data_IF_995881319398
#
_entry.id   IF_995881319398
#
_cell.length_a   1.000
_cell.length_b   1.000
_cell.length_c   1.000
_cell.angle_alpha   90.00
_cell.angle_beta   90.00
_cell.angle_gamma   90.00
#
_symmetry.space_group_name_H-M   'P 1'
#
loop_
_entity.id
_entity.type
_entity.pdbx_description
1 polymer ?
#
# COMPACT_ATOMS: atom_id res chain seq x y z
N UNK A 1 27.89 8.31 8.39
CA UNK A 1 26.77 8.49 7.72
C UNK A 1 26.22 7.15 6.98
N UNK A 2 27.18 6.37 6.82
CA UNK A 2 26.52 5.38 5.94
C UNK A 2 26.40 3.96 6.80
N UNK A 3 26.80 3.66 7.70
CA UNK A 3 26.45 3.07 8.72
C UNK A 3 24.86 3.05 9.10
N UNK A 4 23.72 4.43 9.15
CA UNK A 4 23.07 4.51 9.90
C UNK A 4 21.82 4.27 8.59
N UNK A 5 21.74 4.55 7.47
CA UNK A 5 21.48 4.10 6.26
C UNK A 5 20.73 2.63 6.28
N UNK A 6 22.10 1.56 6.64
CA UNK A 6 22.07 0.15 6.13
C UNK A 6 20.75 -0.46 7.13
N UNK A 7 21.04 0.10 8.43
CA UNK A 7 20.57 -0.11 9.59
C UNK A 7 18.77 0.47 9.48
N UNK A 8 18.85 1.56 8.81
CA UNK A 8 17.05 1.98 8.38
C UNK A 8 16.58 0.94 7.48
N UNK A 9 17.20 0.91 6.50
CA UNK A 9 16.76 0.27 5.32
C UNK A 9 16.67 -1.69 5.46
N UNK A 10 17.73 -2.54 6.44
CA UNK A 10 17.13 -3.54 7.21
C UNK A 10 16.08 -3.63 8.00
N UNK A 11 15.63 -2.69 8.74
CA UNK A 11 15.08 -2.36 9.83
C UNK A 11 13.30 -2.52 8.72
N UNK A 12 13.60 -1.33 8.18
CA UNK A 12 12.56 -1.31 7.01
C UNK A 12 11.74 -2.52 6.28
N UNK A 13 12.87 -2.96 5.23
CA UNK A 13 12.47 -4.30 4.74
C UNK A 13 11.86 -5.12 6.23
N UNK A 14 12.32 -5.53 7.01
CA UNK A 14 12.12 -6.25 7.73
C UNK A 14 10.07 -6.18 8.53
N UNK A 15 9.90 -5.22 8.66
CA UNK A 15 8.25 -4.19 9.10
C UNK A 15 7.84 -4.60 7.80
N UNK A 16 8.45 -4.41 6.46
CA UNK A 16 7.30 -4.14 5.73
C UNK A 16 7.21 -5.83 5.31
N UNK A 17 8.19 -6.23 5.32
CA UNK A 17 8.10 -7.97 5.36
C UNK A 17 7.10 -8.45 5.93
N UNK A 18 7.13 -7.98 7.09
CA UNK A 18 6.14 -9.13 8.47
C UNK A 18 4.67 -8.68 8.05
N UNK A 19 4.39 -6.51 8.07
CA UNK A 19 3.25 -6.61 7.44
C UNK A 19 2.68 -7.23 6.26
N UNK A 20 3.23 -7.43 4.85
CA UNK A 20 3.36 -7.87 3.78
C UNK A 20 2.37 -9.36 4.26
N UNK A 21 2.97 -10.04 5.36
CA UNK A 21 3.03 -11.57 6.03
C UNK A 21 1.09 -11.03 6.65
N UNK A 22 1.19 -10.24 7.41
CA UNK A 22 0.03 -10.06 8.32
C UNK A 22 -0.99 -9.69 7.64
N UNK A 23 -0.77 -9.26 6.93
CA UNK A 23 -2.68 -7.62 5.92
C UNK A 23 -2.38 -9.00 4.73
N UNK A 24 -1.58 -9.57 4.01
CA UNK A 24 -1.53 -10.22 2.80
C UNK A 24 -2.07 -11.58 2.92
N UNK A 25 -0.69 -12.37 4.19
CA UNK A 25 -0.37 -13.61 4.01
C UNK A 25 0.91 -13.96 3.20
N UNK A 26 1.57 -13.00 3.17
CA UNK A 26 2.55 -13.11 2.26
C UNK A 26 4.00 -13.67 2.88
N UNK A 27 4.30 -14.75 2.15
CA UNK A 27 5.92 -15.27 2.80
C UNK A 27 7.18 -15.13 1.94
N UNK A 28 7.48 -14.22 2.83
CA UNK A 28 8.64 -13.29 2.11
C UNK A 28 9.88 -14.73 2.25
N UNK A 29 9.62 -15.35 1.02
CA UNK A 29 10.61 -16.49 0.45
C UNK A 29 12.00 -15.78 0.17
N UNK A 30 13.15 -16.09 -0.43
CA UNK A 30 14.32 -15.15 -0.80
C UNK A 30 13.82 -15.35 -2.57
N UNK A 31 13.13 -15.68 -3.12
CA UNK A 31 12.75 -15.60 -4.61
C UNK A 31 11.72 -14.43 -5.47
N UNK A 32 11.02 -13.88 -3.90
CA UNK A 32 10.04 -12.69 -4.72
C UNK A 32 10.30 -11.54 -3.67
N UNK A 33 11.51 -11.11 -3.54
CA UNK A 33 11.57 -9.52 -2.73
C UNK A 33 11.28 -8.57 -3.63
N UNK A 34 10.56 -8.72 -5.02
CA UNK A 34 10.02 -7.79 -6.23
C UNK A 34 8.98 -7.08 -5.34
N UNK A 35 7.63 -7.66 -4.23
CA UNK A 35 6.74 -6.92 -4.08
C UNK A 35 6.98 -6.58 -2.57
N UNK A 36 7.91 -6.70 -1.86
CA UNK A 36 8.49 -6.01 -0.33
C UNK A 36 9.11 -4.87 -1.28
N UNK A 37 10.23 -5.02 -2.05
CA UNK A 37 10.82 -3.82 -2.78
C UNK A 37 9.56 -3.07 -3.19
N UNK A 38 8.91 -3.71 -4.22
CA UNK A 38 7.56 -2.27 -4.56
C UNK A 38 7.24 -1.23 -3.62
N UNK A 39 6.42 -2.24 -2.92
CA UNK A 39 6.04 -1.46 -1.47
C UNK A 39 7.06 -0.78 -0.72
N UNK A 40 8.24 -0.86 -0.32
CA UNK A 40 9.14 -0.42 -0.07
C UNK A 40 9.66 1.17 -0.76
N UNK A 41 9.66 0.77 -2.06
CA UNK A 41 9.89 1.50 -2.58
C UNK A 41 9.28 3.09 -3.32
N UNK A 42 7.42 2.33 -2.96
CA UNK A 42 6.15 3.49 -2.95
C UNK A 42 5.80 4.43 -1.56
N UNK A 43 6.67 2.97 -0.85
CA UNK A 43 6.57 4.01 0.87
C UNK A 43 7.43 5.30 0.92
N UNK A 44 8.58 4.87 0.24
CA UNK A 44 9.95 5.56 0.28
C UNK A 44 9.48 6.90 -0.54
N UNK A 45 8.97 6.58 -1.79
CA UNK A 45 8.57 7.87 -2.70
C UNK A 45 7.49 8.40 -2.05
N UNK A 46 6.46 8.46 -1.26
CA UNK A 46 5.66 8.62 -0.26
C UNK A 46 6.45 9.68 0.80
N UNK A 47 7.12 9.34 1.64
CA UNK A 47 7.91 10.13 2.66
C UNK A 47 8.62 11.11 1.81
N UNK A 48 9.19 11.11 0.91
CA UNK A 48 10.09 12.09 0.12
C UNK A 48 9.14 12.87 -0.54
N UNK A 49 7.89 13.00 -1.03
CA UNK A 49 6.75 13.82 -1.58
C UNK A 49 6.39 14.81 -0.43
N UNK A 50 5.88 13.85 0.67
CA UNK A 50 5.24 13.90 1.94
C UNK A 50 6.00 14.38 2.99
N UNK A 51 7.18 15.18 2.64
CA UNK A 51 7.97 15.59 4.03
C UNK A 51 6.81 16.04 5.13
N UNK A 52 7.63 16.15 6.54
CA UNK A 52 6.51 16.86 7.36
C UNK A 52 6.55 18.14 7.65
N UNK A 53 7.45 19.19 6.65
CA UNK A 53 7.03 20.50 6.73
C UNK A 53 6.01 20.40 5.57
N UNK A 54 5.92 19.75 4.32
CA UNK A 54 4.94 19.59 3.42
C UNK A 54 3.51 19.19 3.96
N UNK A 55 3.41 18.00 4.91
CA UNK A 55 2.55 18.02 5.19
C UNK A 55 1.85 18.74 6.19
N UNK A 56 2.73 19.95 7.25
CA UNK A 56 2.38 20.85 7.91
C UNK A 56 1.69 21.60 7.10
N UNK A 57 2.53 22.41 5.86
CA UNK A 57 1.93 23.11 4.95
C UNK A 57 0.56 23.02 4.32
N UNK A 58 0.29 21.28 4.21
CA UNK A 58 -0.44 20.97 3.40
C UNK A 58 -2.16 21.18 4.27
N UNK A 59 -1.77 20.96 5.72
CA UNK A 59 -2.44 20.77 6.98
C UNK A 59 -3.32 21.81 7.34
N UNK A 60 -2.22 23.09 7.22
CA UNK A 60 -2.49 24.35 7.72
C UNK A 60 -2.97 25.02 6.22
N UNK A 61 -2.85 25.20 5.36
CA UNK A 61 -3.70 25.82 4.05
C UNK A 61 -3.85 24.91 3.48
N UNK A 62 -5.50 24.22 3.49
CA UNK A 62 -5.72 23.33 2.54
C UNK A 62 -5.80 23.68 1.31
N UNK A 63 -6.12 24.81 0.74
CA UNK A 63 -6.19 25.82 -0.80
C UNK A 63 -5.36 25.16 -1.53
N UNK A 64 -4.09 24.98 -0.26
CA UNK A 64 -2.96 24.16 -1.51
C UNK A 64 -2.96 23.53 -2.59
N UNK A 65 -4.04 22.27 -2.07
CA UNK A 65 -4.26 20.81 -2.85
C UNK A 65 -5.14 20.85 -3.77
N UNK A 66 -5.88 22.57 -3.64
CA UNK A 66 -6.71 22.91 -4.69
C UNK A 66 -6.36 23.75 -5.81
N UNK A 67 -4.76 24.20 -5.87
CA UNK A 67 -4.51 25.06 -6.89
C UNK A 67 -4.57 24.53 -7.83
N UNK A 68 -5.00 25.32 -9.18
CA UNK A 68 -4.96 24.80 -10.79
C UNK A 68 -3.86 24.59 -11.24
N UNK A 69 -2.95 23.44 -11.97
CA UNK A 69 -1.54 23.33 -12.55
C UNK A 69 -0.80 24.15 -13.11
N UNK A 70 -1.33 25.87 -12.72
CA UNK A 70 -0.49 26.70 -13.37
C UNK A 70 0.05 27.74 -12.12
N UNK A 71 -0.08 27.45 -10.98
CA UNK A 71 0.12 28.28 -9.85
C UNK A 71 1.69 27.70 -9.54
N UNK A 72 2.79 28.97 -9.38
CA UNK A 72 4.33 28.87 -9.29
C UNK A 72 4.61 27.54 -8.07
N UNK A 73 4.36 26.59 -7.98
CA UNK A 73 4.46 25.35 -7.61
C UNK A 73 4.95 24.30 -8.08
N UNK A 74 5.03 24.09 -9.27
CA UNK A 74 4.82 22.74 -10.30
C UNK A 74 5.67 21.71 -9.86
N UNK A 75 6.32 21.70 -9.09
CA UNK A 75 7.38 20.50 -9.03
C UNK A 75 6.65 19.48 -7.65
N UNK A 76 5.57 20.28 -7.34
CA UNK A 76 5.36 19.24 -6.02
C UNK A 76 3.73 18.53 -6.95
N UNK A 77 3.34 19.09 -7.52
CA UNK A 77 2.29 18.27 -8.76
C UNK A 77 2.58 17.73 -10.22
N UNK A 78 3.87 17.62 -10.10
CA UNK A 78 4.45 16.61 -11.31
C UNK A 78 5.21 15.74 -10.33
N UNK A 79 5.58 15.74 -9.22
CA UNK A 79 5.84 14.89 -8.72
C UNK A 79 5.25 13.84 -8.55
N UNK A 80 3.91 14.38 -7.85
CA UNK A 80 2.60 13.54 -7.82
C UNK A 80 2.07 13.00 -8.62
N UNK A 81 1.93 13.70 -10.01
CA UNK A 81 1.31 12.91 -11.61
C UNK A 81 2.71 11.76 -11.81
N UNK A 82 3.42 11.91 -11.22
CA UNK A 82 4.65 10.84 -11.64
C UNK A 82 4.33 9.56 -11.18
N UNK A 83 3.52 9.48 -9.86
CA UNK A 83 3.34 7.95 -9.45
C UNK A 83 2.16 7.38 -9.22
N UNK A 84 1.20 8.20 -9.58
CA UNK A 84 0.26 7.50 -9.40
C UNK A 84 -0.45 5.66 -10.22
N UNK A 85 0.52 5.39 -10.86
CA UNK A 85 0.41 4.11 -11.57
C UNK A 85 1.13 3.18 -10.07
N UNK A 86 2.46 3.59 -9.92
CA UNK A 86 3.18 2.59 -8.74
C UNK A 86 2.49 2.85 -7.41
N UNK A 87 1.60 3.97 -6.56
CA UNK A 87 0.97 3.60 -5.88
C UNK A 87 -0.35 1.99 -5.93
N UNK A 88 -0.75 2.86 -7.19
CA UNK A 88 -2.12 1.88 -7.25
C UNK A 88 -1.13 0.76 -7.79
N UNK A 89 0.02 0.10 -8.19
CA UNK A 89 0.57 -1.04 -8.15
C UNK A 89 1.10 -1.53 -6.83
N UNK A 90 1.41 -0.93 -6.13
CA UNK A 90 1.23 -1.77 -4.52
C UNK A 90 0.20 -1.79 -3.90
N UNK A 91 -1.01 -1.25 -4.42
CA UNK A 91 -2.21 -2.03 -3.58
C UNK A 91 -2.62 -3.16 -3.99
N UNK A 92 -3.10 -2.70 -5.31
CA UNK A 92 -3.60 -4.02 -6.53
C UNK A 92 -2.31 -4.99 -6.39
N UNK A 93 -1.44 -5.08 -6.86
CA UNK A 93 -0.24 -6.27 -6.89
C UNK A 93 -0.53 -7.32 -5.60
N UNK A 94 -0.49 -6.98 -4.62
CA UNK A 94 -0.37 -7.85 -3.62
C UNK A 94 -1.96 -8.59 -3.11
N UNK A 95 -2.96 -7.71 -3.63
CA UNK A 95 -4.33 -7.66 -3.31
C UNK A 95 -4.58 -8.60 -4.13
N UNK A 96 -3.99 -8.61 -5.50
CA UNK A 96 -4.04 -10.15 -7.02
C UNK A 96 -3.75 -11.16 -6.52
N UNK A 97 -2.59 -10.91 -5.92
CA UNK A 97 -1.60 -12.20 -5.15
C UNK A 97 -2.46 -13.14 -3.70
N UNK A 98 -3.11 -12.14 -3.25
CA UNK A 98 -3.90 -13.11 -2.27
C UNK A 98 -5.04 -13.68 -3.20
N UNK A 99 -5.94 -12.91 -4.08
CA UNK A 99 -7.26 -13.30 -4.45
C UNK A 99 -6.75 -14.48 -5.42
N UNK A 100 -4.89 -14.54 -6.43
CA UNK A 100 -4.85 -15.94 -6.98
C UNK A 100 -4.46 -17.17 -6.00
N UNK A 101 -4.11 -17.01 -4.56
CA UNK A 101 -3.88 -17.85 -3.84
C UNK A 101 -5.06 -18.07 -3.08
N UNK A 102 -6.05 -17.56 -3.20
CA UNK A 102 -7.27 -18.09 -2.53
C UNK A 102 -8.47 -18.74 -3.73
N UNK A 103 -7.62 -18.87 -5.08
CA UNK A 103 -8.37 -19.74 -5.98
C UNK A 103 -7.73 -21.39 -6.16
N UNK A 104 -6.80 -20.82 -5.68
CA UNK A 104 -5.95 -22.13 -5.74
C UNK A 104 -6.56 -23.00 -4.41
N UNK A 105 -7.32 -23.78 -4.25
CA UNK A 105 -7.36 -24.95 -3.39
C UNK A 105 -6.19 -25.66 -2.92
N UNK A 106 -5.28 -25.80 -3.69
CA UNK A 106 -4.00 -26.72 -3.43
C UNK A 106 -3.08 -25.91 -2.39
N UNK A 107 -3.00 -24.72 -2.03
CA UNK A 107 -2.63 -24.13 -0.49
C UNK A 107 -3.33 -23.76 0.93
N UNK A 108 -2.36 -24.62 1.47
CA UNK A 108 -3.15 -24.66 2.80
C UNK A 108 -3.89 -22.87 3.20
N UNK A 109 -5.05 -22.07 3.11
CA UNK A 109 -5.46 -21.06 3.23
C UNK A 109 -4.96 -20.33 4.29
N UNK A 110 -4.16 -20.19 3.80
CA UNK A 110 -2.96 -18.91 5.33
C UNK A 110 -4.07 -17.82 5.54
N UNK A 111 -4.82 -17.85 6.84
CA UNK A 111 -5.31 -16.58 7.49
C UNK A 111 -4.62 -15.43 7.09
N UNK A 112 -5.12 -14.34 6.57
CA UNK A 112 -4.56 -13.13 6.55
C UNK A 112 -5.64 -12.18 6.53
N UNK A 113 -5.27 -10.60 6.96
CA UNK A 113 -6.25 -9.45 7.09
C UNK A 113 -7.33 -9.61 5.63
N UNK A 114 -6.50 -9.37 4.43
CA UNK A 114 -7.43 -9.61 3.35
C UNK A 114 -8.10 -10.64 3.01
N UNK A 115 -7.62 -12.09 3.07
CA UNK A 115 -7.95 -12.89 2.97
C UNK A 115 -9.33 -13.61 3.93
N UNK A 116 -9.27 -13.28 4.88
CA UNK A 116 -9.99 -13.26 5.68
C UNK A 116 -11.10 -12.28 5.74
N UNK A 117 -11.45 -11.17 5.39
CA UNK A 117 -11.99 -10.13 5.10
C UNK A 117 -13.02 -10.55 3.15
N UNK A 118 -11.78 -10.98 2.30
CA UNK A 118 -12.43 -11.78 1.39
C UNK A 118 -13.36 -12.97 1.75
N UNK A 119 -13.73 -13.84 2.42
CA UNK A 119 -13.99 -14.83 2.99
C UNK A 119 -15.69 -14.78 3.35
N UNK A 120 -15.29 -13.58 4.40
CA UNK A 120 -16.77 -13.07 5.15
C UNK A 120 -17.38 -12.14 3.90
N UNK A 121 -17.11 -11.67 2.98
CA UNK A 121 -17.40 -10.80 1.80
C UNK A 121 -18.00 -12.09 0.76
N UNK A 122 -17.62 -13.69 0.90
CA UNK A 122 -18.24 -14.44 0.09
C UNK A 122 -19.36 -15.17 0.72
N UNK A 123 -18.82 -15.29 1.92
CA UNK A 123 -20.08 -15.43 3.23
C UNK A 123 -21.31 -14.96 3.43
N UNK A 124 -21.02 -14.14 3.78
CA UNK A 124 -22.15 -13.04 3.84
C UNK A 124 -22.54 -13.09 2.38
N UNK A 125 -24.18 -13.38 2.27
CA UNK A 125 -24.91 -12.96 1.01
C UNK A 125 -25.39 -11.54 0.25
N UNK A 126 -23.63 -10.76 0.28
CA UNK A 126 -23.89 -9.51 -0.11
C UNK A 126 -24.55 -9.09 -1.54
N UNK A 127 -25.11 -7.85 -1.62
CA UNK A 127 -25.97 -8.07 -3.02
C UNK A 127 -24.25 -8.12 -3.83
N UNK A 128 -24.66 -8.43 -5.11
CA UNK A 128 -23.42 -8.25 -5.91
C UNK A 128 -23.14 -7.07 -5.90
N UNK A 129 -24.32 -5.50 -6.07
CA UNK A 129 -23.69 -4.58 -6.10
C UNK A 129 -22.80 -3.64 -4.95
N UNK A 130 -22.89 -4.18 -4.07
CA UNK A 130 -22.27 -3.93 -3.01
C UNK A 130 -20.19 -4.41 -2.84
N UNK A 131 -20.21 -6.01 -3.70
CA UNK A 131 -18.97 -6.78 -3.51
C UNK A 131 -18.44 -5.72 -3.87
N UNK A 132 -18.04 -4.95 -4.90
CA UNK A 132 -16.85 -4.41 -5.53
C UNK A 132 -16.85 -3.04 -4.27
N UNK A 133 -17.31 -2.23 -3.83
CA UNK A 133 -17.37 -1.43 -2.67
C UNK A 133 -16.76 -1.91 -1.74
N UNK A 134 -17.15 -3.25 -1.10
CA UNK A 134 -16.68 -3.92 0.19
C UNK A 134 -15.21 -3.84 -0.13
N UNK A 135 -14.92 -4.42 -1.21
CA UNK A 135 -13.39 -5.65 -1.56
C UNK A 135 -12.55 -3.65 -1.89
N UNK A 136 -12.97 -2.84 -2.16
CA UNK A 136 -12.18 -1.41 -2.10
C UNK A 136 -11.81 -1.21 -1.03
N UNK A 137 -12.54 -1.00 -0.08
CA UNK A 137 -12.71 -0.52 1.54
C UNK A 137 -11.43 -1.71 1.87
N UNK A 138 -11.55 -3.20 1.78
CA UNK A 138 -10.58 -3.84 2.48
C UNK A 138 -9.04 -3.37 1.60
N UNK A 139 -9.31 -3.21 0.63
CA UNK A 139 -7.40 -2.67 -0.09
C UNK A 139 -7.23 -1.21 0.62
N UNK A 140 -8.36 -0.67 0.49
CA UNK A 140 -8.06 0.89 1.26
C UNK A 140 -7.72 0.71 2.46
N UNK A 141 -7.79 -0.04 3.73
CA UNK A 141 -8.13 -0.43 4.79
C UNK A 141 -6.47 -1.16 4.81
N UNK A 142 -6.08 -2.23 3.90
CA UNK A 142 -4.73 -2.35 3.75
C UNK A 142 -3.74 -1.79 3.55
N UNK A 143 -3.70 -0.98 2.65
CA UNK A 143 -3.11 0.13 2.37
C UNK A 143 -2.52 1.32 3.45
N UNK A 144 -3.78 1.50 4.35
CA UNK A 144 -3.31 2.24 5.38
C UNK A 144 -2.77 1.36 6.38
N UNK A 145 -3.01 0.17 7.01
CA UNK A 145 -2.11 -0.76 7.77
C UNK A 145 -0.77 -0.74 7.54
N UNK A 146 -0.62 -0.86 6.03
CA UNK A 146 0.86 -0.70 5.72
C UNK A 146 1.40 0.58 5.47
N UNK A 147 1.20 1.68 5.40
CA UNK A 147 1.35 2.78 5.49
C UNK A 147 1.91 3.45 6.83
N UNK A 148 1.68 2.55 8.18
CA UNK A 148 1.38 3.15 9.30
C UNK A 148 1.08 4.63 9.70
N UNK A 149 -0.02 3.90 10.51
CA UNK A 149 -0.91 5.35 11.13
C UNK A 149 0.13 5.86 12.46
#
# INVERSE_FOLDING_TARGET
MFKYRVIIDLFRRFTTSTMMSAVYGYESSARDDSLVQLVEHAVHLGISILTPERAAMIKAFPFLLKMPDWCWGSSIKREAQASPGRFKDMRDLPFQYVQKHMADSSFPGRSSMVAENLRRIKEQDSDETLKPMLQAAVKDTAAAAIAGE
#
